data_IF_004045041971
#
_entry.id   IF_004045041971
#
_cell.length_a   1.000
_cell.length_b   1.000
_cell.length_c   1.000
_cell.angle_alpha   90.00
_cell.angle_beta   90.00
_cell.angle_gamma   90.00
#
_symmetry.space_group_name_H-M   'P 1'
#
loop_
_entity.id
_entity.type
_entity.pdbx_description
1 polymer ?
#
# COMPACT_ATOMS: atom_id res chain seq x y z
N UNK A 1 9.43 -15.13 -4.83
CA UNK A 1 8.26 -14.06 -4.05
C UNK A 1 7.47 -15.07 -3.68
N UNK A 2 6.19 -14.75 -3.28
CA UNK A 2 4.94 -15.07 -2.89
C UNK A 2 3.90 -14.44 -2.85
N UNK A 3 2.76 -14.86 -3.28
CA UNK A 3 1.48 -13.63 -3.46
C UNK A 3 0.53 -14.62 -3.27
N UNK A 4 0.00 -14.19 -1.37
CA UNK A 4 -1.19 -15.12 -1.00
C UNK A 4 -2.58 -14.49 -1.54
N UNK A 5 -3.52 -14.92 -2.02
CA UNK A 5 -4.80 -14.29 -1.94
C UNK A 5 -5.63 -14.12 -0.47
N UNK A 6 -6.20 -12.97 -0.30
CA UNK A 6 -6.98 -13.08 0.72
C UNK A 6 -8.47 -12.86 0.36
N UNK A 7 -9.74 -12.88 1.02
CA UNK A 7 -10.88 -12.80 0.11
C UNK A 7 -12.08 -12.10 1.87
N UNK A 8 -12.20 -11.25 1.35
CA UNK A 8 -13.49 -10.51 2.11
C UNK A 8 -15.01 -10.44 2.15
N UNK A 9 -15.92 -10.99 2.75
CA UNK A 9 -17.19 -10.89 2.03
C UNK A 9 -17.82 -9.80 2.97
N UNK A 10 -18.46 -9.10 2.23
CA UNK A 10 -19.54 -8.23 2.61
C UNK A 10 -20.33 -8.77 3.86
N UNK A 11 -20.91 -8.32 4.86
CA UNK A 11 -22.19 -8.59 5.73
C UNK A 11 -23.37 -7.74 5.16
N UNK A 12 -24.27 -7.97 6.05
CA UNK A 12 -25.54 -7.07 5.59
C UNK A 12 -24.97 -5.52 5.61
N UNK A 13 -24.25 -4.62 5.96
CA UNK A 13 -24.56 -3.27 6.40
C UNK A 13 -22.88 -2.81 5.61
N UNK A 14 -22.35 -3.74 4.13
CA UNK A 14 -21.88 -3.42 2.71
C UNK A 14 -20.90 -2.22 3.73
N UNK A 15 -19.73 -2.41 4.31
CA UNK A 15 -18.97 -1.48 4.33
C UNK A 15 -18.27 -0.09 3.14
N UNK A 16 -17.89 0.87 3.47
CA UNK A 16 -17.96 1.86 2.42
C UNK A 16 -16.18 1.33 2.09
N UNK A 17 -15.43 0.91 3.04
CA UNK A 17 -14.25 0.79 2.59
C UNK A 17 -13.93 -0.59 3.68
N UNK A 18 -13.25 -1.72 2.77
CA UNK A 18 -12.14 -2.52 3.83
C UNK A 18 -10.39 -2.61 3.43
N UNK A 19 -10.04 -3.16 4.81
CA UNK A 19 -8.38 -3.00 4.94
C UNK A 19 -8.12 -3.81 5.32
N UNK A 20 -6.93 -4.97 4.76
CA UNK A 20 -6.08 -5.79 4.76
C UNK A 20 -4.67 -5.04 5.75
N UNK A 21 -4.82 -5.66 6.64
CA UNK A 21 -3.57 -5.57 7.74
C UNK A 21 -2.95 -6.78 7.94
N UNK A 22 -0.93 -6.76 7.32
CA UNK A 22 -0.51 -7.76 8.01
C UNK A 22 0.76 -7.26 8.42
N UNK A 23 1.46 -8.58 9.60
CA UNK A 23 2.86 -8.55 9.34
C UNK A 23 3.32 -10.23 9.31
N UNK A 24 4.69 -10.34 8.84
CA UNK A 24 5.20 -11.54 8.55
C UNK A 24 6.63 -11.75 9.28
N UNK A 25 6.66 -12.76 10.22
CA UNK A 25 8.15 -12.97 10.63
C UNK A 25 8.61 -14.34 9.89
N UNK A 26 9.74 -15.31 10.21
CA UNK A 26 10.06 -16.16 10.01
C UNK A 26 9.64 -16.98 11.59
N UNK A 27 9.23 -18.26 11.38
CA UNK A 27 8.75 -19.08 12.46
C UNK A 27 9.27 -19.30 13.70
N UNK A 28 10.82 -19.30 13.50
CA UNK A 28 11.78 -19.51 14.22
C UNK A 28 12.01 -18.56 15.07
N UNK A 29 11.78 -16.93 14.22
CA UNK A 29 11.80 -15.70 14.89
C UNK A 29 10.55 -15.12 15.04
N UNK A 30 9.77 -14.86 15.36
CA UNK A 30 8.56 -14.33 15.57
C UNK A 30 8.09 -13.08 15.83
N UNK A 31 9.38 -12.59 16.21
CA UNK A 31 9.44 -10.87 17.05
C UNK A 31 10.48 -10.35 15.74
N UNK A 32 10.84 -10.79 14.98
CA UNK A 32 11.63 -10.18 13.92
C UNK A 32 10.97 -10.14 12.73
N UNK A 33 10.06 -9.13 12.56
CA UNK A 33 9.30 -8.83 11.10
C UNK A 33 10.33 -8.34 10.33
N UNK A 34 10.02 -9.30 8.85
CA UNK A 34 10.40 -9.12 7.67
C UNK A 34 9.32 -8.27 6.79
N UNK A 35 8.24 -8.30 7.21
CA UNK A 35 7.22 -7.55 6.19
C UNK A 35 6.21 -7.42 7.09
N UNK A 36 5.80 -5.49 6.56
CA UNK A 36 4.63 -5.24 7.17
C UNK A 36 3.81 -4.27 6.29
N UNK A 37 2.37 -4.71 6.22
CA UNK A 37 1.90 -3.59 5.35
C UNK A 37 0.30 -3.50 5.48
N UNK A 38 -0.64 -2.36 4.90
CA UNK A 38 -1.99 -2.17 5.20
C UNK A 38 -2.15 -2.02 3.85
N UNK A 39 -3.20 -2.53 3.30
CA UNK A 39 -3.52 -2.68 1.72
C UNK A 39 -5.07 -2.43 1.59
N UNK A 40 -5.42 -1.92 1.09
CA UNK A 40 -7.29 -1.48 0.26
C UNK A 40 -7.73 -3.36 -0.56
N UNK A 41 -8.90 -3.35 0.26
CA UNK A 41 -9.38 -4.68 -0.29
C UNK A 41 -10.58 -3.89 -1.40
N UNK A 42 -9.99 -4.41 -2.92
CA UNK A 42 -11.02 -4.06 -3.98
C UNK A 42 -12.08 -4.91 -4.11
N UNK A 43 -13.37 -4.07 -3.84
CA UNK A 43 -14.56 -4.85 -4.95
C UNK A 43 -13.77 -6.07 -5.58
N UNK A 44 -14.76 -7.04 -5.63
CA UNK A 44 -13.85 -8.58 -6.79
C UNK A 44 -15.34 -8.27 -7.40
N UNK A 45 -15.23 -9.28 -9.23
CA UNK A 45 -16.42 -9.57 -10.53
C UNK A 45 -17.33 -10.36 -9.21
N UNK A 46 -17.35 -10.29 -8.27
CA UNK A 46 -18.34 -11.04 -7.04
C UNK A 46 -19.34 -10.61 -6.58
N UNK A 47 -20.92 -9.94 -6.54
CA UNK A 47 -21.18 -8.81 -5.73
C UNK A 47 -20.80 -9.40 -3.97
N UNK A 48 -20.37 -8.14 -3.19
CA UNK A 48 -20.23 -8.50 -1.82
C UNK A 48 -18.93 -9.16 -1.49
N UNK A 49 -18.12 -9.35 -2.58
CA UNK A 49 -17.12 -9.93 -2.41
C UNK A 49 -15.97 -9.06 -2.77
N UNK A 50 -14.63 -9.08 -1.88
CA UNK A 50 -13.57 -8.07 -2.27
C UNK A 50 -12.19 -9.22 -2.01
N UNK A 51 -11.41 -8.44 -2.82
CA UNK A 51 -10.22 -9.44 -2.88
C UNK A 51 -8.96 -8.72 -2.80
N UNK A 52 -7.96 -9.34 -2.57
CA UNK A 52 -6.57 -8.41 -2.37
C UNK A 52 -5.30 -9.67 -2.76
N UNK A 53 -3.96 -9.72 -3.29
CA UNK A 53 -2.75 -10.54 -2.79
C UNK A 53 -2.26 -9.61 -1.85
N UNK A 54 -1.23 -10.64 -0.90
CA UNK A 54 -0.18 -10.35 -0.24
C UNK A 54 0.65 -10.82 -0.82
N UNK A 55 2.03 -9.46 -1.30
CA UNK A 55 3.31 -10.08 -1.56
C UNK A 55 4.20 -10.12 -0.56
N UNK A 56 4.93 -11.25 -0.28
CA UNK A 56 5.75 -12.27 1.13
C UNK A 56 7.16 -12.69 0.10
N UNK A 57 8.40 -12.01 1.06
CA UNK A 57 9.13 -12.87 0.83
C UNK A 57 9.24 -14.24 -0.12
N UNK A 58 9.75 -14.89 -0.07
CA UNK A 58 10.75 -16.36 -0.16
C UNK A 58 10.83 -16.61 0.94
N UNK A 59 10.36 -17.54 1.80
CA UNK A 59 11.03 -18.00 2.72
C UNK A 59 12.28 -18.80 2.73
N UNK A 60 13.50 -19.00 3.14
CA UNK A 60 14.48 -19.61 3.09
C UNK A 60 14.25 -20.71 2.81
N UNK A 61 15.07 -22.01 2.17
CA UNK A 61 14.53 -23.50 1.65
C UNK A 61 14.40 -24.49 3.02
N UNK A 62 12.91 -24.84 2.84
CA UNK A 62 12.54 -25.54 4.23
C UNK A 62 12.27 -25.11 5.43
N UNK A 63 11.82 -23.29 5.57
CA UNK A 63 11.34 -23.10 6.71
C UNK A 63 10.06 -22.15 5.93
N UNK A 64 8.97 -21.75 6.93
CA UNK A 64 8.13 -21.04 6.80
C UNK A 64 7.83 -19.42 7.46
N UNK A 65 6.99 -19.02 6.89
CA UNK A 65 6.90 -17.21 7.40
C UNK A 65 5.38 -17.72 8.29
N UNK A 66 5.68 -16.93 9.61
CA UNK A 66 4.33 -16.77 10.64
C UNK A 66 3.81 -15.64 9.88
N UNK A 67 2.18 -15.60 9.32
CA UNK A 67 1.55 -14.21 9.00
C UNK A 67 0.02 -13.75 9.81
N UNK A 68 0.60 -12.84 10.25
CA UNK A 68 -0.31 -12.28 11.27
C UNK A 68 -1.07 -11.60 10.11
N UNK A 69 -2.65 -11.46 9.69
CA UNK A 69 -3.62 -10.21 9.50
C UNK A 69 -4.91 -10.46 10.09
N UNK A 70 -5.54 -9.12 9.97
CA UNK A 70 -7.31 -8.86 10.28
C UNK A 70 -7.07 -8.22 9.67
N UNK A 71 -8.88 -7.88 9.50
CA UNK A 71 -9.46 -6.45 8.70
C UNK A 71 -9.75 -5.47 9.13
N UNK A 72 -9.95 -4.21 8.59
CA UNK A 72 -10.71 -3.27 9.29
C UNK A 72 -11.49 -2.47 8.53
N UNK A 73 -12.70 -2.40 8.78
CA UNK A 73 -14.11 -1.81 8.12
C UNK A 73 -14.16 -0.76 8.55
N UNK A 74 -14.55 0.25 7.56
CA UNK A 74 -15.10 1.43 7.32
C UNK A 74 -16.45 2.15 7.25
N UNK A 75 -17.14 2.51 7.89
CA UNK A 75 -18.33 2.79 7.71
C UNK A 75 -19.17 3.58 8.87
N UNK A 76 -20.60 4.12 8.29
CA UNK A 76 -21.53 4.79 9.54
C UNK A 76 -20.49 5.18 10.41
N UNK A 77 -19.52 6.23 9.91
CA UNK A 77 -18.68 6.82 10.52
C UNK A 77 -17.75 6.59 12.14
N UNK A 78 -17.74 4.62 11.86
CA UNK A 78 -16.48 4.20 12.63
C UNK A 78 -15.74 3.26 11.71
N UNK A 79 -14.84 2.73 12.52
CA UNK A 79 -13.61 1.81 12.12
C UNK A 79 -14.07 0.96 12.94
N UNK A 80 -14.35 -0.36 12.38
CA UNK A 80 -14.03 -1.82 13.09
C UNK A 80 -13.25 -2.65 12.50
N UNK A 81 -12.24 -3.60 13.56
CA UNK A 81 -11.56 -4.47 13.18
C UNK A 81 -11.69 -6.15 13.68
N UNK A 82 -11.41 -6.64 12.58
CA UNK A 82 -12.09 -8.28 13.16
C UNK A 82 -10.53 -9.07 14.03
N UNK A 83 -10.46 -9.87 14.67
CA UNK A 83 -9.90 -10.63 15.41
C UNK A 83 -8.67 -10.76 14.51
N UNK A 84 -7.43 -11.29 15.25
CA UNK A 84 -6.44 -11.16 14.40
C UNK A 84 -5.98 -13.00 13.73
N UNK A 85 -6.04 -13.28 12.46
CA UNK A 85 -5.77 -14.63 11.61
C UNK A 85 -4.40 -14.86 11.96
N UNK A 86 -3.85 -16.01 12.16
CA UNK A 86 -2.47 -16.62 11.77
C UNK A 86 -2.49 -17.99 10.87
N UNK A 87 -1.80 -18.02 10.50
CA UNK A 87 -1.16 -18.61 8.82
C UNK A 87 0.05 -18.94 8.62
N UNK A 88 0.37 -20.14 8.56
CA UNK A 88 2.34 -20.42 7.79
C UNK A 88 1.39 -20.57 6.54
N UNK A 89 3.24 -19.66 5.62
CA UNK A 89 3.08 -19.77 3.94
C UNK A 89 4.68 -20.27 4.20
N UNK A 90 4.84 -20.97 3.26
CA UNK A 90 3.94 -22.17 2.61
C UNK A 90 3.66 -22.84 3.74
N UNK A 91 2.23 -23.17 3.48
CA UNK A 91 1.03 -24.01 4.17
C UNK A 91 -0.01 -24.77 3.73
N UNK A 92 -0.63 -26.19 4.29
CA UNK A 92 -1.42 -26.53 3.67
C UNK A 92 -2.77 -25.59 3.70
N UNK A 93 -3.08 -24.86 4.50
CA UNK A 93 -3.99 -23.96 4.65
C UNK A 93 -4.13 -23.22 3.62
N UNK A 94 -3.12 -22.80 3.03
CA UNK A 94 -2.96 -21.44 2.15
C UNK A 94 -2.58 -22.21 0.72
N UNK A 95 -2.18 -23.56 0.64
CA UNK A 95 -2.18 -23.48 -0.47
C UNK A 95 -2.56 -23.59 -1.89
N UNK A 96 -4.17 -23.76 -1.81
CA UNK A 96 -4.88 -23.02 -2.89
C UNK A 96 -4.64 -21.45 -3.40
N UNK A 97 -4.23 -20.55 -2.29
CA UNK A 97 -4.59 -19.28 -2.91
C UNK A 97 -3.20 -18.64 -2.68
N UNK A 98 -2.47 -19.38 -2.63
CA UNK A 98 -1.06 -19.00 -2.55
C UNK A 98 0.04 -19.61 -4.42
N UNK A 99 0.33 -18.14 -4.84
CA UNK A 99 0.70 -18.39 -6.06
C UNK A 99 2.20 -17.73 -6.07
N UNK A 100 3.08 -18.90 -6.32
CA UNK A 100 4.71 -18.25 -6.76
C UNK A 100 4.37 -17.10 -7.42
N UNK A 101 5.54 -16.21 -7.35
CA UNK A 101 6.03 -14.88 -8.62
C UNK A 101 7.38 -15.39 -8.45
N UNK A 102 7.95 -15.78 -9.73
CA UNK A 102 9.02 -15.79 -10.57
C UNK A 102 9.87 -14.77 -10.43
N UNK A 103 11.12 -15.30 -10.07
CA UNK A 103 11.94 -13.98 -9.37
C UNK A 103 13.72 -14.88 -10.68
N UNK A 104 14.24 -13.74 -10.94
CA UNK A 104 15.55 -14.05 -11.33
C UNK A 104 16.86 -13.22 -10.66
N UNK A 105 17.49 -13.41 -10.80
CA UNK A 105 18.86 -13.01 -10.38
C UNK A 105 18.89 -12.48 -8.69
N UNK A 106 17.81 -13.03 -7.91
CA UNK A 106 17.70 -12.57 -6.26
C UNK A 106 16.60 -11.48 -6.37
N UNK A 107 15.80 -11.49 -7.70
CA UNK A 107 14.80 -10.40 -7.41
C UNK A 107 14.67 -8.58 -7.92
N UNK A 108 13.68 -8.05 -7.73
CA UNK A 108 13.67 -6.90 -8.02
C UNK A 108 14.30 -6.41 -6.45
N UNK A 109 14.87 -4.88 -6.91
CA UNK A 109 14.91 -4.07 -5.72
C UNK A 109 13.95 -3.77 -4.55
N UNK A 110 14.34 -3.82 -3.43
CA UNK A 110 13.50 -3.48 -2.59
C UNK A 110 13.42 -2.02 -2.28
N UNK A 111 12.43 -1.45 -1.50
CA UNK A 111 12.06 -0.11 -1.17
C UNK A 111 13.55 0.36 -0.30
N UNK A 112 13.68 1.49 -0.20
CA UNK A 112 14.65 2.29 0.59
C UNK A 112 14.11 2.00 1.91
N UNK A 113 15.06 2.02 3.11
CA UNK A 113 14.54 1.44 4.53
C UNK A 113 13.72 2.33 4.78
N UNK A 114 13.37 2.27 5.47
CA UNK A 114 11.44 2.50 6.05
C UNK A 114 10.25 3.16 4.90
N UNK A 115 11.11 2.94 3.64
CA UNK A 115 9.63 2.99 2.73
C UNK A 115 9.11 1.89 2.05
N UNK A 116 7.76 1.83 1.88
CA UNK A 116 7.19 0.51 1.50
C UNK A 116 6.84 0.57 0.07
N UNK A 117 5.64 -0.26 -0.43
CA UNK A 117 5.39 -0.81 -1.57
C UNK A 117 4.20 -0.05 -2.09
N UNK A 118 3.94 0.85 -3.37
CA UNK A 118 3.04 0.74 -3.68
C UNK A 118 2.33 0.08 -5.16
N UNK A 119 0.97 0.12 -5.76
CA UNK A 119 0.54 -0.62 -6.38
C UNK A 119 -0.35 0.21 -7.71
N UNK A 120 0.74 -0.23 -8.83
CA UNK A 120 0.66 0.17 -9.73
C UNK A 120 0.07 -0.72 -11.26
N UNK A 121 -1.03 -0.56 -11.91
CA UNK A 121 -1.47 -1.51 -12.90
C UNK A 121 -0.31 -1.09 -14.24
N UNK A 122 0.26 -2.43 -14.43
CA UNK A 122 1.36 -2.35 -15.36
C UNK A 122 0.95 -1.12 -16.60
N UNK A 123 2.00 -0.17 -16.69
CA UNK A 123 1.98 0.81 -17.89
C UNK A 123 2.09 0.82 -19.36
N UNK A 124 1.40 -0.57 -19.59
CA UNK A 124 1.88 -1.45 -21.32
C UNK A 124 1.10 -0.06 -22.00
N UNK A 125 1.93 0.21 -23.26
CA UNK A 125 1.47 0.90 -24.30
C UNK A 125 0.63 0.16 -25.34
N UNK A 126 0.47 1.31 -26.17
CA UNK A 126 -0.18 0.96 -27.53
C UNK A 126 0.75 -0.38 -28.39
N UNK A 127 -0.44 -1.37 -28.89
CA UNK A 127 0.43 -2.35 -29.38
C UNK A 127 1.39 -3.56 -29.00
N UNK A 128 1.73 -3.16 -26.90
CA UNK A 128 2.02 -4.17 -26.26
C UNK A 128 1.11 -5.45 -26.10
N UNK A 129 1.81 -6.51 -26.42
CA UNK A 129 0.74 -7.86 -26.04
C UNK A 129 -0.03 -7.75 -24.76
N UNK A 130 -1.05 -8.09 -24.50
CA UNK A 130 -1.87 -7.97 -23.58
C UNK A 130 -1.82 -9.30 -22.77
N UNK A 131 -1.50 -10.47 -23.56
CA UNK A 131 -1.47 -11.95 -23.22
C UNK A 131 0.10 -12.62 -22.98
N UNK A 132 0.29 -13.36 -22.38
CA UNK A 132 1.31 -14.02 -22.08
C UNK A 132 2.73 -13.73 -21.52
N UNK A 133 3.86 -13.92 -21.10
CA UNK A 133 4.64 -13.56 -20.37
C UNK A 133 5.32 -11.72 -19.89
N UNK A 134 4.77 -11.44 -19.17
CA UNK A 134 5.77 -10.30 -19.33
C UNK A 134 6.69 -10.56 -17.57
N UNK A 135 7.82 -9.46 -18.00
CA UNK A 135 8.98 -9.05 -16.98
C UNK A 135 8.97 -7.89 -17.07
N UNK A 136 9.53 -7.12 -15.40
CA UNK A 136 9.15 -5.96 -15.08
C UNK A 136 10.12 -6.16 -13.71
N UNK A 137 10.83 -4.91 -13.36
CA UNK A 137 11.64 -4.29 -12.32
C UNK A 137 11.94 -3.11 -12.50
N UNK A 138 12.71 -3.00 -11.63
CA UNK A 138 13.44 -1.63 -11.08
C UNK A 138 14.87 -1.00 -11.36
N UNK A 139 15.55 0.33 -11.25
CA UNK A 139 16.72 1.16 -11.49
C UNK A 139 16.31 2.23 -11.15
N UNK A 140 17.70 2.69 -10.79
CA UNK A 140 17.72 4.08 -10.47
C UNK A 140 18.05 4.95 -11.10
N UNK A 141 17.92 5.98 -11.64
CA UNK A 141 18.11 7.07 -12.74
C UNK A 141 19.32 6.93 -13.10
N UNK A 142 20.68 6.53 -12.48
CA UNK A 142 22.28 6.36 -13.21
C UNK A 142 22.45 5.34 -13.87
N UNK A 143 21.64 4.17 -13.77
CA UNK A 143 21.90 2.95 -14.69
C UNK A 143 21.40 3.14 -16.63
N UNK A 144 22.19 2.26 -16.44
CA UNK A 144 22.14 2.30 -18.13
C UNK A 144 20.34 1.14 -18.19
N UNK A 145 19.90 1.73 -19.17
CA UNK A 145 18.47 0.86 -19.39
C UNK A 145 18.80 -1.03 -19.79
N UNK A 146 18.85 -1.05 -19.03
CA UNK A 146 18.33 -3.08 -19.48
C UNK A 146 17.88 -4.03 -19.28
N UNK A 147 16.93 -4.54 -20.14
CA UNK A 147 16.00 -5.78 -19.65
C UNK A 147 17.00 -6.73 -18.21
N UNK A 148 17.62 -6.94 -18.24
CA UNK A 148 18.55 -7.64 -16.76
C UNK A 148 18.00 -6.75 -15.78
N UNK A 149 17.51 -5.95 -16.03
CA UNK A 149 16.59 -5.11 -14.60
C UNK A 149 15.15 -5.58 -14.41
N UNK A 150 14.77 -6.36 -15.17
CA UNK A 150 13.65 -6.76 -15.12
C UNK A 150 13.57 -8.07 -14.72
N UNK A 151 13.43 -8.18 -13.24
CA UNK A 151 13.95 -9.39 -12.48
C UNK A 151 12.80 -10.52 -12.16
N UNK A 152 11.26 -9.74 -12.28
CA UNK A 152 10.45 -10.26 -11.99
C UNK A 152 9.28 -10.69 -12.76
N UNK A 153 8.67 -11.92 -13.12
CA UNK A 153 8.13 -12.21 -14.05
C UNK A 153 6.65 -12.93 -13.76
N UNK A 154 5.70 -12.37 -14.52
CA UNK A 154 4.07 -13.22 -14.24
C UNK A 154 3.28 -13.29 -16.06
N UNK A 155 2.45 -14.10 -15.78
CA UNK A 155 2.11 -14.32 -16.87
C UNK A 155 0.58 -13.76 -17.04
N UNK A 156 0.47 -12.58 -18.10
CA UNK A 156 -0.65 -11.56 -18.63
C UNK A 156 -1.62 -12.86 -18.16
N UNK A 157 -3.15 -12.72 -18.06
CA UNK A 157 -4.37 -13.18 -18.31
C UNK A 157 -5.09 -12.33 -18.91
N UNK A 158 -6.06 -12.21 -18.99
CA UNK A 158 -7.33 -11.06 -19.31
C UNK A 158 -7.15 -10.10 -19.05
N UNK A 159 -6.37 -9.83 -17.96
CA UNK A 159 -6.18 -8.43 -16.97
C UNK A 159 -4.87 -7.81 -16.70
N UNK A 160 -4.54 -6.28 -17.37
CA UNK A 160 -3.37 -5.53 -17.13
C UNK A 160 -3.44 -6.63 -15.88
N UNK A 161 -2.09 -6.86 -15.33
CA UNK A 161 -1.76 -7.06 -14.02
C UNK A 161 -1.34 -5.70 -12.70
N UNK A 162 -1.55 -5.77 -11.65
CA UNK A 162 -1.16 -4.90 -10.48
C UNK A 162 0.08 -5.59 -10.28
N UNK A 163 1.11 -4.79 -10.16
CA UNK A 163 1.98 -4.86 -9.78
C UNK A 163 2.65 -4.37 -8.42
N UNK A 164 3.42 -4.88 -7.57
CA UNK A 164 3.86 -3.62 -6.18
C UNK A 164 5.08 -3.22 -6.75
N UNK A 165 5.41 -1.87 -6.48
CA UNK A 165 6.19 -0.85 -6.80
C UNK A 165 7.48 -0.27 -5.86
N UNK A 166 8.18 -0.31 -5.11
CA UNK A 166 8.74 0.42 -4.43
C UNK A 166 8.68 2.23 -4.63
N UNK A 167 8.29 2.64 -3.46
CA UNK A 167 7.50 3.97 -3.09
C UNK A 167 9.40 4.70 -3.49
N UNK A 168 10.02 4.59 -3.21
CA UNK A 168 11.67 4.72 -3.28
C UNK A 168 12.61 3.73 -3.25
N UNK A 169 13.59 4.23 -4.12
CA UNK A 169 14.58 3.15 -4.03
C UNK A 169 15.97 3.81 -2.93
N UNK A 170 15.84 5.26 -2.96
CA UNK A 170 16.38 6.48 -2.65
C UNK A 170 15.80 7.63 -1.85
N UNK A 171 16.03 8.09 -0.86
CA UNK A 171 15.68 9.16 -0.16
C UNK A 171 16.85 10.01 0.23
N UNK A 172 16.84 11.67 -0.98
CA UNK A 172 17.59 12.98 -0.12
C UNK A 172 17.01 13.83 0.45
N UNK A 173 17.67 14.36 1.42
CA UNK A 173 16.72 15.32 2.28
C UNK A 173 15.29 15.41 2.49
N UNK A 174 14.99 14.28 2.49
CA UNK A 174 14.11 13.85 3.41
C UNK A 174 12.58 13.34 2.14
N UNK A 175 13.55 13.59 0.56
CA UNK A 175 12.77 13.27 -0.12
C UNK A 175 12.85 12.39 -1.27
N UNK A 176 11.94 11.64 -1.26
CA UNK A 176 11.72 10.91 -2.39
C UNK A 176 12.50 10.53 -4.03
N UNK A 177 13.68 9.74 -4.11
CA UNK A 177 14.17 10.33 -5.43
C UNK A 177 13.40 9.60 -6.38
N UNK A 178 13.20 10.00 -7.91
CA UNK A 178 12.65 9.43 -9.01
C UNK A 178 13.57 8.01 -9.24
N UNK A 179 13.18 7.03 -9.93
CA UNK A 179 13.30 6.14 -10.88
C UNK A 179 13.13 5.44 -11.58
N UNK A 180 13.20 4.34 -12.47
CA UNK A 180 12.54 3.81 -13.71
C UNK A 180 12.02 2.36 -13.10
N UNK A 181 10.74 2.37 -13.48
CA UNK A 181 9.79 1.09 -13.53
C UNK A 181 10.47 0.73 -15.10
N UNK A 182 11.10 -0.30 -15.22
CA UNK A 182 11.15 -1.12 -16.41
C UNK A 182 10.20 -2.13 -16.59
N UNK A 183 10.08 -2.49 -17.78
CA UNK A 183 8.84 -3.39 -18.22
C UNK A 183 9.36 -4.46 -19.28
N UNK A 184 9.38 -5.54 -20.25
CA UNK A 184 9.27 -6.67 -21.11
C UNK A 184 7.79 -7.18 -21.30
N UNK A 185 7.08 -6.91 -22.26
CA UNK A 185 6.11 -7.41 -22.70
C UNK A 185 6.46 -8.59 -23.89
N UNK A 186 6.25 -9.85 -23.67
CA UNK A 186 6.19 -11.01 -24.54
C UNK A 186 7.62 -11.40 -24.69
N UNK A 187 8.09 -12.56 -24.67
CA UNK A 187 9.40 -12.77 -24.87
C UNK A 187 10.60 -12.30 -25.90
N UNK A 188 9.70 -11.46 -27.05
CA UNK A 188 10.69 -10.30 -27.52
C UNK A 188 10.16 -8.90 -28.05
N UNK A 189 10.01 -8.82 -26.59
CA UNK A 189 9.42 -7.69 -26.27
C UNK A 189 10.16 -6.31 -26.35
N UNK A 190 9.77 -5.19 -26.62
CA UNK A 190 10.56 -3.98 -26.46
C UNK A 190 10.87 -3.75 -24.79
N UNK A 191 12.32 -3.06 -24.41
CA UNK A 191 12.16 -2.64 -23.06
C UNK A 191 11.39 -1.70 -22.89
N UNK A 192 10.22 -1.00 -21.81
CA UNK A 192 9.82 0.11 -21.72
C UNK A 192 10.81 0.65 -20.42
N UNK A 193 11.20 1.74 -20.80
CA UNK A 193 10.58 2.54 -19.14
C UNK A 193 10.01 3.56 -18.76
N UNK A 194 9.44 3.43 -17.31
CA UNK A 194 8.47 4.58 -16.53
C UNK A 194 9.48 4.97 -15.64
N UNK A 195 9.24 6.40 -15.79
CA UNK A 195 9.95 7.06 -14.22
C UNK A 195 8.86 7.34 -13.65
N UNK A 196 9.10 7.19 -12.60
CA UNK A 196 8.58 7.38 -11.37
C UNK A 196 8.84 7.91 -10.96
N UNK A 197 7.68 8.85 -10.23
CA UNK A 197 8.06 10.29 -9.74
C UNK A 197 6.70 10.15 -8.54
N UNK A 198 6.97 10.96 -7.59
CA UNK A 198 6.07 11.66 -6.94
C UNK A 198 5.18 12.60 -6.43
N UNK A 199 4.39 13.36 -6.25
CA UNK A 199 3.84 14.31 -5.17
C UNK A 199 3.20 14.27 -3.94
N UNK A 200 4.06 15.40 -3.42
CA UNK A 200 3.77 15.56 -1.52
C UNK A 200 1.99 15.89 -1.64
N UNK A 201 1.17 15.15 -1.32
CA UNK A 201 -0.17 16.22 -0.82
C UNK A 201 -0.19 16.12 0.36
N UNK A 202 -0.92 17.23 1.39
CA UNK A 202 -1.27 17.85 2.29
C UNK A 202 -3.04 17.75 2.93
N UNK A 203 -2.98 17.68 3.98
CA UNK A 203 -4.25 17.96 4.63
C UNK A 203 -3.98 18.69 5.50
N UNK A 204 -5.07 19.73 6.03
CA UNK A 204 -4.46 21.30 6.34
C UNK A 204 -5.86 20.55 7.62
N UNK A 205 -5.21 20.99 8.83
CA UNK A 205 -6.07 20.51 10.30
C UNK A 205 -6.44 22.23 10.61
N UNK A 206 -7.17 22.68 10.65
CA UNK A 206 -7.11 24.54 11.56
C UNK A 206 -7.60 24.64 12.83
N UNK A 207 -8.27 23.48 12.96
CA UNK A 207 -8.79 23.62 14.08
C UNK A 207 -8.18 22.54 15.37
N UNK A 208 -8.06 21.48 14.82
CA UNK A 208 -7.15 20.29 15.56
C UNK A 208 -7.86 19.02 15.66
N UNK A 209 -8.96 18.82 15.53
CA UNK A 209 -10.34 17.94 15.66
C UNK A 209 -9.07 16.68 14.43
N UNK A 210 -8.41 16.75 13.79
CA UNK A 210 -8.01 15.67 13.01
C UNK A 210 -6.84 14.93 14.03
N UNK A 211 -6.93 13.31 14.63
CA UNK A 211 -6.45 12.46 15.21
C UNK A 211 -5.58 11.74 14.50
N UNK A 212 -5.99 11.38 13.37
CA UNK A 212 -5.64 10.34 11.94
C UNK A 212 -6.12 10.77 10.84
N UNK A 213 -5.14 10.63 9.85
CA UNK A 213 -5.42 11.11 8.40
C UNK A 213 -4.51 9.93 7.67
N UNK A 214 -5.37 9.59 6.62
CA UNK A 214 -4.95 8.27 5.91
C UNK A 214 -5.38 9.17 4.65
N UNK A 215 -4.44 8.84 3.13
CA UNK A 215 -4.78 9.18 1.90
C UNK A 215 -5.13 7.49 1.10
N UNK A 216 -6.35 7.45 0.23
CA UNK A 216 -6.68 6.56 -0.87
C UNK A 216 -6.37 7.56 -2.08
N UNK A 217 -5.70 6.64 -2.85
CA UNK A 217 -5.68 6.60 -3.92
C UNK A 217 -4.96 5.70 -5.30
N UNK A 218 -4.96 5.90 -6.32
CA UNK A 218 -5.20 5.35 -6.94
C UNK A 218 -5.28 5.77 -8.49
N UNK A 219 -4.99 4.92 -9.44
CA UNK A 219 -5.22 5.88 -10.88
C UNK A 219 -6.69 5.91 -11.31
N UNK A 220 -7.07 6.94 -12.63
CA UNK A 220 -8.69 6.94 -12.54
C UNK A 220 -9.36 5.70 -12.94
N UNK A 221 -8.87 4.53 -13.15
CA UNK A 221 -9.31 3.52 -13.01
C UNK A 221 -9.78 2.64 -11.96
N UNK A 222 -9.43 3.16 -10.57
CA UNK A 222 -9.56 2.75 -9.30
C UNK A 222 -9.39 1.09 -9.35
N UNK A 223 -8.57 0.59 -10.60
CA UNK A 223 -7.95 -1.09 -10.34
C UNK A 223 -6.95 -1.35 -9.46
N UNK A 224 -5.97 -0.35 -9.17
CA UNK A 224 -4.95 -0.39 -8.43
C UNK A 224 -4.98 0.71 -7.32
N UNK A 225 -5.71 0.16 -6.33
CA UNK A 225 -5.66 1.06 -5.04
C UNK A 225 -4.54 1.16 -3.90
N UNK A 226 -4.64 2.01 -3.40
CA UNK A 226 -3.12 2.14 -2.21
C UNK A 226 -3.76 2.77 -1.18
N UNK A 227 -2.82 2.91 -0.07
CA UNK A 227 -3.07 3.43 1.13
C UNK A 227 -1.90 3.72 1.57
N UNK A 228 -1.67 5.56 1.77
CA UNK A 228 -0.38 6.13 2.27
C UNK A 228 -0.94 6.79 3.69
N UNK A 229 -0.37 6.33 4.98
CA UNK A 229 -1.16 7.01 5.80
C UNK A 229 0.00 8.67 5.94
N UNK A 230 -1.00 9.35 6.80
CA UNK A 230 -0.48 10.89 6.92
C UNK A 230 0.06 11.14 8.30
N UNK A 231 1.35 11.95 8.19
CA UNK A 231 2.08 12.32 9.51
C UNK A 231 1.62 13.83 9.41
N UNK A 232 1.98 14.21 11.00
CA UNK A 232 1.96 15.66 10.95
C UNK A 232 3.35 16.31 10.27
N UNK A 233 3.64 17.12 9.39
CA UNK A 233 5.12 17.77 9.37
C UNK A 233 5.68 18.11 10.80
N UNK A 234 6.83 17.21 10.77
CA UNK A 234 7.99 17.66 11.41
C UNK A 234 7.67 17.01 12.76
N UNK A 235 6.48 16.37 12.97
CA UNK A 235 5.87 15.13 13.99
C UNK A 235 7.43 13.82 14.64
N UNK A 236 7.91 13.92 15.34
CA UNK A 236 9.08 13.46 15.97
C UNK A 236 8.29 11.49 16.54
N UNK A 237 9.20 11.24 15.78
CA UNK A 237 9.19 9.34 15.84
C UNK A 237 9.04 9.10 17.22
N UNK A 238 9.63 9.80 18.58
CA UNK A 238 9.00 9.09 19.25
C UNK A 238 7.95 9.75 20.06
N UNK A 239 7.58 10.19 19.32
CA UNK A 239 5.61 10.87 19.79
C UNK A 239 4.70 9.76 19.02
N UNK A 240 4.94 9.05 18.49
CA UNK A 240 4.46 7.52 18.15
C UNK A 240 4.26 7.67 16.52
N UNK A 241 4.75 6.78 15.44
CA UNK A 241 4.41 6.84 13.82
C UNK A 241 2.96 6.42 13.88
N UNK A 242 2.14 7.45 12.64
CA UNK A 242 0.77 7.09 12.73
C UNK A 242 0.44 5.61 12.13
N UNK A 243 1.59 5.19 11.13
CA UNK A 243 1.64 4.12 10.65
C UNK A 243 1.03 2.77 11.85
N UNK A 244 1.41 2.89 13.14
CA UNK A 244 1.48 1.73 14.22
C UNK A 244 -0.09 1.78 14.86
N UNK A 245 -1.12 2.76 14.16
CA UNK A 245 -2.19 2.83 14.47
C UNK A 245 -3.32 1.46 14.16
N UNK A 246 -2.44 0.99 13.16
CA UNK A 246 -3.47 -0.19 12.73
C UNK A 246 -2.67 -1.52 13.78
N UNK A 247 -1.55 -1.88 14.45
CA UNK A 247 -1.17 -2.64 14.95
C UNK A 247 -0.90 -2.29 16.09
N UNK A 248 -1.69 -1.18 16.96
CA UNK A 248 -1.48 -1.40 18.42
C UNK A 248 -2.52 -2.08 18.98
N UNK A 249 -2.36 -2.64 20.08
CA UNK A 249 -2.80 -3.21 20.83
C UNK A 249 -4.41 -2.80 21.45
N UNK A 250 -4.00 -1.25 21.87
CA UNK A 250 -5.22 -0.84 22.72
C UNK A 250 -5.43 0.38 21.63
N UNK A 251 -5.75 0.76 20.33
CA UNK A 251 -6.08 1.76 19.44
C UNK A 251 -6.88 3.03 19.86
N UNK A 252 -7.34 3.05 20.80
CA UNK A 252 -8.10 4.02 21.59
C UNK A 252 -6.95 4.54 22.56
N UNK A 253 -6.34 4.18 23.37
CA UNK A 253 -5.34 4.39 23.92
C UNK A 253 -4.06 5.39 23.44
N UNK A 254 -4.05 4.83 21.88
CA UNK A 254 -2.94 5.27 20.83
C UNK A 254 -3.47 5.92 20.56
N UNK A 255 -4.68 6.20 20.09
CA UNK A 255 -5.61 7.81 19.38
C UNK A 255 -5.59 8.82 20.90
N UNK A 256 -5.65 8.32 21.79
CA UNK A 256 -5.53 9.45 22.88
C UNK A 256 -3.98 9.86 23.16
N UNK A 257 -3.04 8.90 22.87
CA UNK A 257 -1.42 9.46 23.39
C UNK A 257 -1.34 10.43 22.15
N UNK A 258 -1.84 10.36 21.08
CA UNK A 258 -1.32 10.78 19.75
C UNK A 258 -1.96 12.16 20.11
N UNK A 259 -3.41 12.15 20.23
CA UNK A 259 -3.94 13.90 20.33
C UNK A 259 -3.52 14.68 21.74
N UNK A 260 -2.86 13.94 22.75
CA UNK A 260 -1.94 14.21 23.70
C UNK A 260 -0.99 15.06 22.82
N UNK A 261 -0.13 14.61 22.49
CA UNK A 261 1.13 14.95 21.70
C UNK A 261 1.04 15.68 20.25
N UNK A 262 -0.23 16.17 19.70
CA UNK A 262 -0.55 16.79 18.80
C UNK A 262 -0.69 18.27 19.91
N UNK A 263 -1.52 18.43 21.18
CA UNK A 263 -1.63 19.06 21.49
C UNK A 263 -0.30 20.29 21.84
N UNK A 264 1.21 19.89 21.40
CA UNK A 264 1.97 20.67 21.45
C UNK A 264 2.36 21.26 19.81
N UNK A 265 2.00 20.70 19.22
CA UNK A 265 2.13 21.39 17.97
C UNK A 265 0.78 22.47 17.18
N UNK A 266 1.32 23.56 16.84
CA UNK A 266 0.41 24.82 16.81
C UNK A 266 -0.44 24.55 15.27
N UNK A 267 -1.61 25.39 15.09
CA UNK A 267 -2.30 25.48 14.60
C UNK A 267 -1.65 26.28 13.45
N UNK A 268 -2.24 26.17 12.58
CA UNK A 268 -3.10 24.98 11.39
C UNK A 268 -1.93 23.85 11.26
N UNK A 269 -2.24 22.59 11.38
CA UNK A 269 -1.25 21.42 11.76
C UNK A 269 -1.20 21.21 10.13
N UNK A 270 -0.15 20.57 9.54
CA UNK A 270 -0.23 20.46 8.18
C UNK A 270 0.07 18.59 8.44
N UNK A 271 -1.01 17.98 8.04
CA UNK A 271 -0.47 16.50 7.54
C UNK A 271 0.18 16.32 6.10
N UNK A 272 1.08 15.43 5.64
CA UNK A 272 1.70 15.15 4.58
C UNK A 272 1.77 13.78 4.05
N UNK A 273 1.73 13.36 3.42
CA UNK A 273 2.43 11.96 2.45
C UNK A 273 2.47 12.38 1.09
N UNK A 274 2.99 10.88 0.65
CA UNK A 274 3.44 11.31 -0.76
C UNK A 274 2.68 10.26 -1.75
N UNK A 275 2.40 10.50 -2.99
CA UNK A 275 1.83 9.83 -3.58
C UNK A 275 2.27 9.04 -4.65
N UNK A 276 2.64 8.50 -5.65
CA UNK A 276 3.20 7.22 -6.78
C UNK A 276 2.99 7.36 -7.71
N UNK A 277 3.84 7.32 -8.61
CA UNK A 277 2.93 6.68 -10.60
C UNK A 277 4.26 6.80 -11.58
N UNK A 278 3.71 6.27 -12.47
CA UNK A 278 4.60 7.31 -13.73
C UNK A 278 4.52 8.37 -13.83
N UNK A 279 5.78 9.33 -14.71
CA UNK A 279 5.69 10.69 -14.82
C UNK A 279 4.74 11.21 -16.00
N UNK A 280 3.60 11.91 -15.87
CA UNK A 280 2.56 12.77 -16.82
C UNK A 280 1.59 11.70 -16.58
N UNK A 281 1.34 10.84 -15.36
CA UNK A 281 0.51 10.40 -14.80
C UNK A 281 -0.90 10.78 -13.61
N UNK A 282 -2.07 10.91 -13.95
CA UNK A 282 -3.06 10.99 -13.64
C UNK A 282 -3.18 10.52 -12.01
N UNK A 283 -3.20 10.92 -10.69
CA UNK A 283 -3.60 9.89 -9.39
C UNK A 283 -4.83 10.84 -9.12
N UNK A 284 -5.86 10.22 -9.03
CA UNK A 284 -7.08 10.55 -8.31
C UNK A 284 -6.51 10.42 -6.61
N UNK A 285 -7.44 11.01 -5.86
CA UNK A 285 -7.20 10.61 -4.16
C UNK A 285 -8.14 11.13 -3.47
N UNK A 286 -8.67 10.46 -2.34
CA UNK A 286 -9.78 11.42 -1.36
C UNK A 286 -8.71 10.83 0.27
N UNK A 287 -9.57 11.55 1.05
CA UNK A 287 -9.09 11.56 2.75
C UNK A 287 -9.71 10.90 3.27
N UNK A 288 -9.11 9.93 4.32
CA UNK A 288 -10.25 9.51 5.59
C UNK A 288 -9.59 9.95 6.67
N UNK A 289 -10.34 10.58 7.51
CA UNK A 289 -9.67 10.94 8.98
C UNK A 289 -10.49 10.26 10.03
N UNK A 290 -9.53 10.36 10.73
CA UNK A 290 -10.27 10.00 12.29
C UNK A 290 -10.39 11.27 12.88
N UNK A 291 -11.83 12.03 13.32
CA UNK A 291 -11.97 13.24 13.85
C UNK A 291 -12.16 12.91 15.06
N UNK A 292 -11.30 14.11 16.25
CA UNK A 292 -11.99 13.81 17.80
C UNK A 292 -13.44 14.89 17.67
N UNK A 293 -14.33 14.47 18.67
CA UNK A 293 -15.92 14.67 18.61
C UNK A 293 -15.44 15.79 20.18
N UNK A 294 -16.19 16.52 19.90
CA UNK A 294 -16.45 17.20 21.67
C UNK A 294 -16.43 16.50 23.11
N UNK A 295 -17.28 15.79 22.81
CA UNK A 295 -17.43 14.38 24.20
C UNK A 295 -16.33 13.68 24.37
N UNK A 296 -15.17 14.14 23.53
CA UNK A 296 -13.69 12.93 23.77
C UNK A 296 -14.10 11.93 23.01
N UNK A 297 -15.18 11.08 22.49
CA UNK A 297 -14.66 10.11 21.21
C UNK A 297 -14.04 10.56 19.59
N UNK A 298 -13.86 9.94 19.12
CA UNK A 298 -13.53 10.17 17.22
C UNK A 298 -14.63 9.52 16.88
N UNK A 299 -14.50 9.92 15.30
CA UNK A 299 -15.13 9.13 14.10
C UNK A 299 -14.56 9.11 12.95
N UNK A 300 -14.91 8.22 11.98
CA UNK A 300 -14.25 7.77 10.87
C UNK A 300 -15.09 9.20 9.90
N UNK A 301 -14.11 9.79 8.98
CA UNK A 301 -15.02 10.67 7.77
C UNK A 301 -14.12 11.45 6.67
N UNK A 302 -14.71 10.84 5.69
CA UNK A 302 -14.26 11.47 4.43
C UNK A 302 -13.96 13.05 4.35
N UNK A 303 -12.86 13.59 3.94
CA UNK A 303 -12.65 14.95 3.49
C UNK A 303 -12.45 14.69 2.15
N UNK A 304 -13.07 14.66 0.68
CA UNK A 304 -13.19 14.72 -0.58
C UNK A 304 -13.71 16.12 -1.01
N UNK A 305 -13.43 16.24 -2.16
CA UNK A 305 -13.50 17.64 -2.91
C UNK A 305 -14.89 17.31 -3.32
N UNK A 306 -15.83 19.12 -3.04
CA UNK A 306 -17.15 18.67 -3.51
C UNK A 306 -17.76 17.98 -4.44
N UNK A 307 -18.58 17.24 -4.98
CA UNK A 307 -18.90 16.71 -6.34
C UNK A 307 -17.52 15.35 -6.54
N UNK A 308 -16.47 15.21 -5.90
CA UNK A 308 -15.94 13.44 -6.08
C UNK A 308 -14.31 13.90 -5.47
N UNK A 309 -13.55 13.12 -6.25
CA UNK A 309 -12.25 12.46 -5.38
C UNK A 309 -11.29 14.10 -5.97
N UNK A 310 -10.02 14.32 -5.55
CA UNK A 310 -8.95 14.89 -5.63
C UNK A 310 -7.99 14.70 -6.88
N UNK A 311 -7.51 15.14 -7.81
CA UNK A 311 -6.73 14.88 -8.50
C UNK A 311 -5.23 15.46 -8.76
N UNK A 312 -4.08 14.75 -8.61
CA UNK A 312 -2.72 14.94 -9.45
C UNK A 312 -2.39 14.84 -10.26
N UNK A 313 -1.40 15.63 -11.22
CA UNK A 313 -0.57 14.80 -12.31
C UNK A 313 0.97 14.67 -11.74
N UNK A 314 1.58 13.94 -11.75
CA UNK A 314 2.48 13.38 -11.28
C UNK A 314 3.96 13.40 -12.30
#
# INVERSE_FOLDING_TARGET
>A
MLALRRVFIDGADRPELVLLHYTAALESAPDREIARASLVMPPSAEPGRRETRLFLPSPPTGRRLRLRYFFSTVGGGAEWFSPVYEVAVPGEDVSGDLAPVEEEGGGNLAPAAGLGMFRLRLPLRSGEPRTGPVRYGFGAMRKKPSPDLCRARFAMGESVPVVEVPEALSVLKSRPMPFFLYHVAGEKGKLVADKINCARLTLQDNDGEVVFARLFWGDSTWNAQNLSVMEVKKFASGEGKASDYFFAGDREAFLRARLNAFGRHPLPRTFETFVYGPEGSIVEYCFQVILRRPDGSVTAAWRNREGGNWIVTL
#
